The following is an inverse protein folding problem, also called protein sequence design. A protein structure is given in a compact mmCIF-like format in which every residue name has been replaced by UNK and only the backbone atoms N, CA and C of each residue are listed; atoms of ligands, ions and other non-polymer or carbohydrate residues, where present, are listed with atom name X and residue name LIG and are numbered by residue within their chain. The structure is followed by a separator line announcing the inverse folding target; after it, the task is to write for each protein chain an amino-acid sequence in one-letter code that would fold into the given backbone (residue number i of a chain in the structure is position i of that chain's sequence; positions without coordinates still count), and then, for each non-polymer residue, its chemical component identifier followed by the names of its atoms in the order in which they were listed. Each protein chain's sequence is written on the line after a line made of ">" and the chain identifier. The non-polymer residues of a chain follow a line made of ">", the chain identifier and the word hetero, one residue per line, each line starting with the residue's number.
data_IF_587667943174
#
_entry.id   IF_587667943174
#
_cell.length_a   1.000
_cell.length_b   1.000
_cell.length_c   1.000
_cell.angle_alpha   90.00
_cell.angle_beta   90.00
_cell.angle_gamma   90.00
#
_symmetry.space_group_name_H-M   'P 1'
#
loop_
_entity.id
_entity.type
_entity.pdbx_description
1 polymer ?
#
# COMPACT_ATOMS: atom_id res chain seq x y z
N UNK A 1 -7.68 6.81 -17.35
CA UNK A 1 -7.77 7.32 -16.28
C UNK A 1 -6.27 7.66 -15.96
N UNK A 2 -5.77 8.82 -15.63
CA UNK A 2 -4.49 9.42 -15.19
C UNK A 2 -4.04 9.03 -13.79
N UNK A 3 -3.33 8.98 -13.27
CA UNK A 3 -2.59 9.54 -11.95
C UNK A 3 -2.56 10.71 -11.19
N UNK A 4 -3.44 10.86 -10.38
CA UNK A 4 -3.61 12.08 -9.30
C UNK A 4 -2.59 11.93 -8.61
N UNK A 5 -2.31 14.09 -8.83
CA UNK A 5 -1.27 14.36 -7.86
C UNK A 5 -2.28 15.45 -6.72
N UNK A 6 -1.84 15.53 -5.98
CA UNK A 6 -2.65 16.23 -5.32
C UNK A 6 -2.68 18.23 -5.94
N UNK A 7 -1.92 18.57 -6.59
CA UNK A 7 -2.04 19.60 -7.04
C UNK A 7 -2.79 19.41 -8.60
N UNK A 8 -2.66 18.46 -9.27
CA UNK A 8 -3.49 18.35 -10.26
C UNK A 8 -5.31 17.95 -9.93
N UNK A 9 -5.14 17.61 -8.99
CA UNK A 9 -6.89 17.31 -8.66
C UNK A 9 -7.60 17.98 -7.27
N UNK A 10 -7.02 19.03 -6.78
CA UNK A 10 -7.21 18.79 -5.28
C UNK A 10 -8.88 18.65 -4.81
N UNK A 11 -9.62 18.41 -5.68
CA UNK A 11 -10.96 18.55 -5.29
C UNK A 11 -11.44 17.22 -5.08
N UNK A 12 -10.52 16.03 -5.15
CA UNK A 12 -10.61 14.86 -5.28
C UNK A 12 -10.22 13.95 -4.20
N UNK A 13 -9.26 14.99 -3.50
CA UNK A 13 -8.46 14.35 -2.07
C UNK A 13 -9.88 14.57 -0.90
N UNK A 14 -9.18 13.76 -0.01
CA UNK A 14 -9.31 13.99 0.92
C UNK A 14 -8.27 13.45 2.42
N UNK A 15 -8.32 14.13 3.67
CA UNK A 15 -7.22 14.02 4.57
C UNK A 15 -7.72 13.21 6.06
N UNK A 16 -6.69 12.82 6.41
CA UNK A 16 -6.36 11.92 7.67
C UNK A 16 -4.99 12.99 8.53
N UNK A 17 -5.33 13.16 9.86
CA UNK A 17 -4.43 14.50 10.58
C UNK A 17 -3.15 12.93 10.57
N UNK A 18 -2.50 13.07 10.19
CA UNK A 18 -0.86 12.01 10.66
C UNK A 18 0.10 12.36 10.72
N UNK A 19 0.59 13.13 11.23
CA UNK A 19 2.14 13.40 11.70
C UNK A 19 3.00 12.62 10.90
N UNK A 20 4.28 13.46 10.08
CA UNK A 20 5.29 12.39 9.88
C UNK A 20 6.16 11.32 10.79
N UNK A 21 6.08 12.12 12.39
CA UNK A 21 6.47 11.10 13.31
C UNK A 21 5.55 9.38 13.63
N UNK A 22 4.49 10.30 12.85
CA UNK A 22 3.81 8.37 12.85
C UNK A 22 3.16 7.56 12.14
N UNK A 23 3.64 8.60 10.85
CA UNK A 23 4.12 7.82 9.25
C UNK A 23 4.19 8.56 8.50
N UNK A 24 5.32 7.92 7.58
CA UNK A 24 6.36 7.89 6.20
C UNK A 24 6.17 7.15 5.49
N UNK A 25 5.27 7.32 4.77
CA UNK A 25 4.58 6.68 3.16
C UNK A 25 5.78 5.69 2.61
N UNK A 26 7.31 7.04 2.23
CA UNK A 26 8.60 6.82 1.61
C UNK A 26 9.31 5.30 2.46
N UNK A 27 9.04 5.19 3.92
CA UNK A 27 10.11 4.35 4.66
C UNK A 27 9.26 3.17 4.79
N UNK A 28 6.90 2.97 4.49
CA UNK A 28 6.61 2.17 4.91
C UNK A 28 6.30 1.14 3.69
N UNK A 29 6.29 2.13 2.92
CA UNK A 29 5.70 1.37 1.22
C UNK A 29 6.22 0.43 0.48
N UNK A 30 7.84 1.22 0.41
CA UNK A 30 8.84 0.31 0.00
C UNK A 30 9.62 -0.53 0.94
N UNK A 31 9.20 -0.45 2.03
CA UNK A 31 10.15 -1.62 3.10
C UNK A 31 9.69 -2.84 3.04
N UNK A 32 9.54 -3.79 1.84
CA UNK A 32 8.72 -4.80 2.21
C UNK A 32 7.98 -5.45 2.78
N UNK A 33 7.20 -4.76 3.60
CA UNK A 33 5.96 -5.11 4.35
C UNK A 33 5.09 -5.18 3.44
N UNK A 34 4.53 -4.50 2.21
CA UNK A 34 3.54 -5.08 1.26
C UNK A 34 4.11 -4.42 -0.32
N UNK A 35 3.80 -5.18 -1.22
CA UNK A 35 4.44 -5.61 -2.58
C UNK A 35 3.38 -4.60 -3.21
N UNK A 36 2.24 -4.25 -3.15
CA UNK A 36 1.41 -3.55 -3.60
C UNK A 36 1.33 -1.74 -4.07
N UNK A 37 2.46 -0.80 -3.55
CA UNK A 37 3.00 0.20 -3.83
C UNK A 37 3.80 0.92 -4.34
N UNK A 38 3.41 1.72 -5.59
CA UNK A 38 4.47 2.33 -6.33
C UNK A 38 4.55 3.79 -6.25
N UNK A 39 5.38 4.24 -6.14
CA UNK A 39 5.89 5.84 -6.06
C UNK A 39 5.61 6.42 -8.19
N UNK A 40 3.97 6.27 -8.50
CA UNK A 40 4.18 6.46 -9.42
C UNK A 40 4.63 8.29 -10.15
N UNK A 41 4.38 8.93 -9.55
CA UNK A 41 4.70 10.49 -9.23
C UNK A 41 4.92 10.79 -7.66
N UNK A 42 6.46 12.13 -7.78
CA UNK A 42 7.11 11.74 -6.35
C UNK A 42 6.20 12.53 -5.58
N UNK A 43 6.21 11.69 -4.17
CA UNK A 43 5.76 11.77 -3.04
C UNK A 43 3.95 11.07 -3.13
N UNK A 44 4.23 10.39 -4.20
CA UNK A 44 2.84 9.87 -4.48
C UNK A 44 2.69 8.42 -4.84
N UNK A 45 2.23 7.38 -3.84
CA UNK A 45 2.11 5.97 -3.82
C UNK A 45 1.00 5.67 -4.33
N UNK A 46 1.02 5.06 -5.72
CA UNK A 46 -0.57 4.42 -5.90
C UNK A 46 -0.21 2.85 -5.83
N UNK A 47 -1.36 2.13 -5.53
CA UNK A 47 -1.41 0.89 -5.12
C UNK A 47 -2.84 0.50 -4.63
N UNK A 48 -3.06 -1.12 -4.16
CA UNK A 48 -4.36 -1.12 -4.40
C UNK A 48 -4.75 -1.60 -2.60
N UNK A 49 -5.63 -1.06 -2.45
CA UNK A 49 -6.10 -1.48 -0.97
C UNK A 49 -7.77 -1.70 -0.98
N UNK A 50 -8.22 -2.85 -0.24
CA UNK A 50 -9.40 -3.23 -0.05
C UNK A 50 -10.38 -3.04 -1.45
N UNK A 51 -9.42 -4.21 -2.42
CA UNK A 51 -10.20 -4.07 -3.67
C UNK A 51 -10.49 -3.02 -4.71
N UNK A 52 -9.86 -1.58 -4.10
CA UNK A 52 -9.63 -0.34 -4.89
C UNK A 52 -8.94 0.21 -4.95
N UNK A 53 -8.25 1.12 -6.29
CA UNK A 53 -7.22 1.44 -6.08
C UNK A 53 -6.83 2.83 -5.68
N UNK A 54 -5.76 3.59 -4.83
CA UNK A 54 -5.71 5.07 -4.31
C UNK A 54 -4.36 5.43 -4.52
N UNK A 55 -4.52 6.29 -4.13
CA UNK A 55 -3.45 7.51 -4.35
C UNK A 55 -3.11 7.62 -3.31
N UNK A 56 -1.72 8.01 -2.36
CA UNK A 56 -1.39 8.40 -1.22
C UNK A 56 -0.39 9.39 -1.31
N UNK A 57 -0.62 10.67 -0.83
CA UNK A 57 0.40 11.91 -0.28
C UNK A 57 0.26 12.09 1.00
N UNK A 58 1.65 13.15 1.66
CA UNK A 58 1.60 13.20 2.58
C UNK A 58 2.43 14.89 3.24
N UNK A 59 1.74 15.34 3.85
CA UNK A 59 2.63 16.55 4.28
C UNK A 59 3.43 16.29 5.44
N UNK A 60 3.60 17.22 6.18
CA UNK A 60 3.90 17.00 7.47
C UNK A 60 2.80 16.82 8.63
N UNK A 61 1.76 17.59 8.19
CA UNK A 61 0.96 16.72 9.22
C UNK A 61 -0.84 16.29 9.14
N UNK A 62 -0.67 15.99 8.02
CA UNK A 62 -1.39 15.14 7.04
C UNK A 62 -1.57 14.48 5.87
N UNK A 63 -1.69 13.22 5.90
CA UNK A 63 -1.97 12.06 5.18
C UNK A 63 -3.01 12.56 4.15
N UNK A 64 -3.15 12.62 2.63
CA UNK A 64 -3.40 12.44 1.58
C UNK A 64 -4.22 11.47 0.77
N UNK A 65 -5.51 11.36 0.72
CA UNK A 65 -5.92 10.09 -0.36
C UNK A 65 -6.90 10.70 -0.80
N UNK A 66 -6.67 9.72 -2.04
CA UNK A 66 -8.07 10.18 -3.62
C UNK A 66 -7.94 8.33 -3.98
N UNK A 67 -8.99 8.16 -4.27
CA UNK A 67 -9.36 6.41 -4.64
C UNK A 67 -9.68 6.69 -5.90
N UNK A 68 -9.97 5.77 -6.87
CA UNK A 68 -10.66 5.48 -7.81
C UNK A 68 -11.61 4.33 -8.12
N UNK A 69 -13.19 4.60 -8.37
CA UNK A 69 -13.59 3.47 -8.23
C UNK A 69 -14.14 3.43 -9.72
N UNK A 70 -13.59 3.00 -10.81
CA UNK A 70 -13.71 2.58 -12.11
C UNK A 70 -14.67 3.51 -12.84
N UNK A 71 -15.46 2.85 -14.56
CA UNK A 71 -16.07 3.83 -15.05
C UNK A 71 -17.25 3.81 -14.24
N UNK A 72 -18.06 2.67 -13.52
CA UNK A 72 -19.47 2.57 -12.67
C UNK A 72 -19.30 3.28 -11.53
N UNK A 73 -18.29 3.87 -11.20
CA UNK A 73 -18.20 4.48 -9.73
C UNK A 73 -18.17 6.28 -9.73
N UNK A 74 -18.59 6.50 -8.94
CA UNK A 74 -19.23 7.81 -9.09
C UNK A 74 -17.49 8.84 -8.66
N UNK A 75 -17.09 9.53 -9.17
CA UNK A 75 -15.36 11.03 -8.68
C UNK A 75 -16.70 11.53 -8.54
N UNK A 76 -15.20 11.96 -7.12
CA UNK A 76 -15.28 12.40 -6.08
C UNK A 76 -14.58 12.19 -4.64
N UNK A 77 -14.63 13.08 -3.80
CA UNK A 77 -12.85 12.51 -2.91
C UNK A 77 -13.48 11.11 -1.85
N UNK A 78 -12.84 10.38 -1.05
CA UNK A 78 -12.90 9.24 -0.56
C UNK A 78 -14.37 9.55 0.73
N UNK A 79 -14.89 9.11 1.18
CA UNK A 79 -16.16 9.01 1.78
C UNK A 79 -15.29 8.42 3.34
N UNK A 80 -16.47 8.84 4.25
CA UNK A 80 -15.49 8.59 5.71
C UNK A 80 -15.36 7.19 6.12
N UNK A 81 -16.30 6.63 5.36
CA UNK A 81 -15.80 4.84 5.36
C UNK A 81 -14.63 4.32 4.62
N UNK A 82 -14.33 5.02 3.68
CA UNK A 82 -13.04 4.57 2.87
C UNK A 82 -12.06 5.02 3.80
N UNK A 83 -11.97 6.25 4.33
CA UNK A 83 -10.75 6.95 4.95
C UNK A 83 -10.42 6.06 5.71
N UNK A 84 -12.00 5.35 7.03
CA UNK A 84 -11.65 4.08 7.98
C UNK A 84 -10.91 3.13 7.55
N UNK A 85 -11.16 2.65 5.97
CA UNK A 85 -10.62 1.43 5.84
C UNK A 85 -8.63 1.95 5.65
N UNK A 86 -8.11 2.89 5.41
CA UNK A 86 -6.83 3.53 5.49
C UNK A 86 -6.37 3.82 6.76
N UNK A 87 -7.33 4.26 7.81
CA UNK A 87 -6.54 4.41 8.87
C UNK A 87 -6.78 3.08 9.69
N UNK A 88 -7.45 2.09 9.36
CA UNK A 88 -6.74 0.61 9.61
C UNK A 88 -6.03 -0.20 9.24
N UNK A 89 -5.87 0.32 7.79
CA UNK A 89 -4.39 -0.18 7.22
C UNK A 89 -3.23 -0.14 7.93
N UNK A 90 -3.10 1.50 7.86
CA UNK A 90 -2.38 2.09 8.46
C UNK A 90 -2.03 1.54 10.16
N UNK A 91 -3.22 1.29 10.49
CA UNK A 91 -3.34 1.06 12.17
C UNK A 91 -3.38 2.43 13.31
N UNK A 92 -4.01 3.11 12.38
CA UNK A 92 -3.89 5.01 12.91
C UNK A 92 -4.53 5.20 14.81
N UNK A 93 -4.53 4.40 15.42
CA UNK A 93 -4.85 4.03 16.50
C UNK A 93 -4.05 4.06 17.50
N UNK A 94 -3.00 3.31 16.55
CA UNK A 94 -1.68 2.85 17.50
C UNK A 94 -0.68 4.66 17.54
N UNK A 95 -0.25 5.04 18.60
CA UNK A 95 0.45 5.76 18.95
C UNK A 95 1.81 5.25 18.49
N UNK A 96 2.73 5.21 17.32
CA UNK A 96 3.91 5.21 16.92
C UNK A 96 5.32 6.47 18.03
N UNK A 97 4.70 7.67 18.31
CA UNK A 97 5.37 7.81 18.91
C UNK A 97 5.41 7.36 20.94
N UNK A 98 4.92 6.96 21.15
CA UNK A 98 4.56 6.37 22.29
C UNK A 98 5.76 4.89 22.70
N UNK A 99 5.46 4.26 21.33
CA UNK A 99 6.19 3.24 20.80
C UNK A 99 7.60 3.73 20.78
N UNK A 100 8.18 4.95 19.98
CA UNK A 100 9.36 5.36 19.83
C UNK A 100 9.97 4.84 21.64
N UNK A 101 9.01 6.33 22.35
CA UNK A 101 10.04 6.51 23.32
C UNK A 101 9.67 5.39 24.05
N UNK A 102 8.90 4.49 24.38
CA UNK A 102 9.50 3.30 24.82
C UNK A 102 10.35 2.32 24.56
N UNK A 103 11.05 2.50 23.16
CA UNK A 103 11.97 1.42 22.81
C UNK A 103 12.96 2.21 22.91
N UNK A 104 13.53 3.42 22.81
CA UNK A 104 14.37 4.73 23.12
C UNK A 104 15.13 4.68 24.54
N UNK A 105 13.86 4.12 25.21
CA UNK A 105 14.31 4.31 27.00
C UNK A 105 15.02 3.11 27.38
N UNK A 106 14.56 1.93 26.38
CA UNK A 106 15.25 0.37 27.05
C UNK A 106 16.26 0.10 25.67
N UNK A 107 16.51 0.36 24.83
CA UNK A 107 17.44 0.23 23.53
C UNK A 107 18.18 1.36 23.31
N UNK A 108 19.97 2.04 23.70
CA UNK A 108 20.26 2.69 23.37
C UNK A 108 20.07 2.95 21.58
N UNK A 109 20.27 1.78 21.11
CA UNK A 109 20.99 1.71 19.94
C UNK A 109 19.43 2.13 19.00
N UNK A 110 18.61 1.47 19.43
CA UNK A 110 16.86 1.72 18.84
C UNK A 110 16.89 3.15 19.30
N UNK A 111 17.25 4.16 20.04
CA UNK A 111 17.02 5.56 19.83
C UNK A 111 17.55 6.31 19.21
N UNK A 112 19.15 5.72 18.40
CA UNK A 112 20.19 6.34 18.02
C UNK A 112 19.32 6.15 16.30
N UNK A 113 18.74 4.93 16.06
CA UNK A 113 18.53 4.73 14.78
C UNK A 113 16.78 5.72 14.65
N UNK A 114 16.21 5.54 15.31
CA UNK A 114 14.80 6.21 15.92
C UNK A 114 15.28 7.67 15.09
N UNK A 115 15.92 8.31 15.55
CA UNK A 115 15.78 9.54 15.31
C UNK A 115 16.34 9.88 13.74
N UNK A 116 16.62 9.12 12.92
CA UNK A 116 16.75 9.22 11.19
C UNK A 116 15.53 8.72 10.83
N UNK A 117 15.32 7.55 11.34
CA UNK A 117 14.02 6.61 10.88
C UNK A 117 12.82 6.37 11.75
N UNK A 118 12.38 8.41 11.38
CA UNK A 118 10.54 8.34 12.06
C UNK A 118 9.56 7.62 11.36
N UNK A 119 8.38 7.70 12.04
CA UNK A 119 7.03 7.39 11.36
C UNK A 119 7.03 6.00 10.67
N UNK A 120 8.22 4.88 10.97
CA UNK A 120 8.10 3.12 10.01
C UNK A 120 7.09 2.75 11.17
N UNK A 121 5.60 2.47 10.79
CA UNK A 121 4.69 1.95 11.46
C UNK A 121 4.19 0.68 10.24
N UNK A 122 3.87 -0.96 11.41
CA UNK A 122 3.19 -1.88 10.86
C UNK A 122 2.25 -1.45 10.13
N UNK A 123 1.96 -1.67 8.73
CA UNK A 123 0.33 -2.25 8.22
C UNK A 123 -0.65 -3.64 8.69
N UNK A 124 -1.50 -3.38 8.61
CA UNK A 124 -2.43 -4.42 8.35
C UNK A 124 -2.85 -4.93 7.33
N UNK A 125 -2.71 -5.92 6.44
CA UNK A 125 -2.95 -6.27 5.53
C UNK A 125 -3.75 -7.70 5.64
N UNK A 126 -4.41 -7.83 4.43
CA UNK A 126 -5.47 -8.64 4.05
C UNK A 126 -4.58 -9.76 4.15
N UNK A 127 -4.66 -11.23 5.06
CA UNK A 127 -4.58 -12.41 5.36
C UNK A 127 -4.66 -13.24 4.26
N UNK A 128 -5.20 -13.16 2.86
CA UNK A 128 -4.52 -13.82 1.57
C UNK A 128 -3.37 -13.19 1.09
N UNK A 129 -3.82 -11.90 0.89
CA UNK A 129 -2.59 -10.86 -0.18
C UNK A 129 -1.69 -11.00 0.87
N UNK A 130 -0.95 -11.24 2.32
CA UNK A 130 0.03 -11.74 2.97
C UNK A 130 0.43 -12.59 3.10
N UNK A 131 0.05 -14.08 3.47
CA UNK A 131 -0.12 -14.86 2.86
C UNK A 131 1.00 -15.26 1.82
N UNK A 132 0.39 -15.30 0.64
CA UNK A 132 0.40 -15.43 -0.48
C UNK A 132 1.81 -14.47 -1.05
N UNK A 133 2.19 -13.24 -0.63
CA UNK A 133 2.93 -12.41 -1.02
C UNK A 133 4.51 -12.87 -0.84
N UNK A 134 4.24 -13.21 0.99
CA UNK A 134 5.35 -13.59 1.40
C UNK A 134 5.96 -15.15 1.50
N UNK A 135 4.90 -16.31 0.93
CA UNK A 135 5.40 -17.23 -0.28
C UNK A 135 6.50 -16.69 -1.16
N UNK A 136 6.04 -15.79 -1.92
CA UNK A 136 6.87 -15.53 -2.73
C UNK A 136 7.86 -14.74 -2.19
N UNK A 137 8.55 -14.52 -0.92
CA UNK A 137 9.30 -13.68 -0.65
C UNK A 137 10.78 -15.07 -0.20
N UNK A 138 10.25 -15.92 -0.10
CA UNK A 138 11.55 -16.69 0.72
C UNK A 138 12.46 -16.79 -0.08
N UNK A 139 13.71 -16.76 0.22
CA UNK A 139 15.32 -16.80 -0.65
C UNK A 139 15.09 -15.56 -1.91
N UNK A 140 14.46 -14.43 -1.74
CA UNK A 140 14.52 -13.21 -2.30
C UNK A 140 14.66 -11.93 -1.88
N UNK A 141 14.92 -11.32 -3.41
CA UNK A 141 14.93 -9.38 -2.71
C UNK A 141 13.38 -8.79 -2.64
N UNK A 142 12.89 -7.42 -2.27
CA UNK A 142 12.05 -6.71 -2.53
C UNK A 142 11.41 -6.88 -3.86
N UNK A 143 12.86 -5.87 -4.54
CA UNK A 143 12.50 -5.64 -6.22
C UNK A 143 11.93 -7.08 -6.58
N UNK A 144 12.38 -8.02 -6.50
CA UNK A 144 11.70 -9.45 -7.15
C UNK A 144 10.49 -9.68 -6.62
N UNK A 145 10.71 -9.76 -5.86
CA UNK A 145 9.28 -10.26 -4.64
C UNK A 145 8.04 -9.08 -5.79
N UNK A 146 8.48 -8.24 -5.36
CA UNK A 146 7.23 -6.88 -6.06
C UNK A 146 7.12 -7.33 -7.39
N UNK A 147 7.54 -7.25 -8.25
CA UNK A 147 7.75 -8.42 -9.91
C UNK A 147 7.19 -9.40 -9.75
N UNK A 148 7.23 -10.45 -9.09
CA UNK A 148 6.67 -11.85 -9.04
C UNK A 148 4.71 -11.46 -8.43
N UNK A 149 4.52 -10.49 -7.64
CA UNK A 149 3.41 -10.32 -6.67
C UNK A 149 2.13 -9.67 -7.85
N UNK A 150 3.30 -8.52 -8.28
CA UNK A 150 2.28 -7.96 -9.62
C UNK A 150 1.82 -9.01 -11.17
N UNK A 151 2.86 -9.53 -11.26
CA UNK A 151 2.72 -10.32 -12.33
C UNK A 151 1.64 -11.72 -11.76
N UNK A 152 1.70 -11.94 -10.70
CA UNK A 152 0.41 -13.07 -9.90
C UNK A 152 -0.94 -12.16 -10.14
N UNK A 153 -0.85 -10.87 -9.76
CA UNK A 153 -2.20 -10.18 -9.57
C UNK A 153 -2.71 -10.05 -10.88
N UNK A 154 -1.80 -9.59 -11.82
CA UNK A 154 -2.32 -9.30 -13.25
C UNK A 154 -3.00 -10.69 -13.82
N UNK A 155 -2.40 -11.87 -13.55
CA UNK A 155 -3.12 -13.03 -13.78
C UNK A 155 -3.84 -13.90 -13.91
N UNK A 156 -4.13 -13.88 -12.52
CA UNK A 156 -4.99 -14.42 -11.27
C UNK A 156 -6.15 -13.63 -10.76
N UNK A 157 -5.74 -11.89 -10.79
CA UNK A 157 -6.52 -11.23 -9.84
C UNK A 157 -7.32 -10.71 -10.81
N UNK A 158 -8.50 -10.11 -10.50
CA UNK A 158 -9.41 -9.02 -11.16
C UNK A 158 -9.08 -7.43 -11.49
N UNK A 159 -9.17 -7.48 -12.84
CA UNK A 159 -9.11 -5.99 -13.36
C UNK A 159 -9.88 -4.77 -12.74
N UNK A 160 -9.58 -4.15 -11.83
CA UNK A 160 -10.09 -2.96 -11.36
C UNK A 160 -9.93 -1.73 -12.11
N UNK A 161 -9.10 -1.32 -12.54
CA UNK A 161 -8.45 -0.01 -13.86
C UNK A 161 -7.20 0.18 -14.08
N UNK A 162 -7.39 0.45 -15.12
CA UNK A 162 -6.30 1.79 -16.07
C UNK A 162 -5.79 3.14 -15.61
N UNK A 163 -4.60 3.43 -15.12
CA UNK A 163 -4.54 4.44 -14.84
C UNK A 163 -2.73 4.77 -15.75
N UNK A 164 -3.20 5.32 -16.56
CA UNK A 164 -2.18 5.62 -17.72
C UNK A 164 -1.91 4.52 -18.37
N UNK A 165 -0.53 3.69 -18.44
CA UNK A 165 -0.46 2.44 -18.98
C UNK A 165 0.11 1.54 -17.61
N UNK A 166 -0.57 1.76 -16.99
CA UNK A 166 -0.60 0.95 -15.48
C UNK A 166 -2.04 0.29 -15.42
N UNK A 167 -1.85 -0.62 -15.56
CA UNK A 167 -3.87 -1.54 -15.09
C UNK A 167 -3.03 -2.37 -13.74
N UNK A 168 -4.30 -1.95 -12.80
CA UNK A 168 -4.25 -2.86 -11.14
C UNK A 168 -5.60 -3.42 -11.40
N UNK A 169 -4.66 -4.52 -10.89
CA UNK A 169 -5.97 -5.80 -10.71
C UNK A 169 -6.00 -6.07 -8.70
N UNK A 170 -6.93 -6.43 -8.39
CA UNK A 170 -6.85 -7.25 -7.24
C UNK A 170 -6.24 -8.15 -7.24
N UNK A 171 -6.23 -8.84 -5.53
CA UNK A 171 -5.44 -9.25 -5.00
C UNK A 171 -6.45 -11.19 -5.49
N UNK A 172 -5.58 -12.22 -5.96
CA UNK A 172 -6.34 -13.60 -6.47
C UNK A 172 -7.28 -14.16 -5.67
N UNK A 173 -8.39 -14.37 -5.67
CA UNK A 173 -8.77 -15.13 -4.55
C UNK A 173 -8.38 -16.80 -4.38
N UNK A 174 -8.76 -16.98 -3.35
CA UNK A 174 -8.26 -18.46 -2.91
C UNK A 174 -8.75 -19.37 -4.28
N UNK A 175 -9.71 -19.41 -4.83
CA UNK A 175 -10.42 -20.24 -6.12
C UNK A 175 -9.45 -20.08 -7.31
N UNK A 176 -8.97 -18.49 -7.74
CA UNK A 176 -8.62 -18.26 -8.52
C UNK A 176 -6.96 -19.47 -8.59
N UNK A 177 -6.45 -19.29 -7.37
CA UNK A 177 -5.42 -19.73 -7.05
C UNK A 177 -5.11 -21.41 -7.11
N UNK A 178 -6.07 -21.69 -6.67
CA UNK A 178 -6.37 -22.92 -6.36
C UNK A 178 -6.56 -24.20 -7.98
N UNK A 179 -6.51 -23.40 -8.89
CA UNK A 179 -7.23 -23.87 -10.66
C UNK A 179 -5.74 -24.93 -10.78
N UNK A 180 -5.97 -25.83 -11.36
CA UNK A 180 -5.20 -26.80 -12.09
C UNK A 180 -4.27 -26.55 -12.93
N UNK A 181 -3.74 -25.38 -13.36
CA UNK A 181 -3.10 -24.94 -14.09
C UNK A 181 -2.38 -24.29 -13.39
N UNK A 182 -2.48 -23.39 -12.54
CA UNK A 182 -1.76 -22.19 -11.84
C UNK A 182 -0.30 -21.98 -11.62
N UNK A 183 -0.01 -23.91 -10.76
CA UNK A 183 1.39 -23.94 -10.93
C UNK A 183 2.05 -23.72 -12.05
N UNK A 184 1.54 -24.30 -13.15
CA UNK A 184 2.35 -24.16 -14.31
C UNK A 184 2.24 -23.08 -15.10
N UNK A 185 1.37 -22.18 -15.08
CA UNK A 185 1.79 -20.91 -15.71
C UNK A 185 2.24 -19.72 -14.24
N UNK A 186 2.52 -20.01 -13.04
CA UNK A 186 3.42 -19.24 -12.27
C UNK A 186 4.51 -19.54 -12.62
N UNK A 187 4.68 -21.08 -12.96
CA UNK A 187 6.16 -20.87 -12.81
C UNK A 187 6.62 -20.34 -14.78
N UNK A 188 6.45 -19.84 -15.82
CA UNK A 188 6.18 -19.51 -16.98
C UNK A 188 6.06 -17.53 -16.81
N UNK A 189 6.01 -16.90 -15.10
CA UNK A 189 6.00 -15.80 -14.78
C UNK A 189 7.20 -16.16 -13.71
N UNK A 190 7.84 -16.57 -13.92
CA UNK A 190 9.48 -16.80 -13.15
C UNK A 190 9.51 -16.09 -11.81
#
# INVERSE_FOLDING_TARGET
>A
MEHRTLASFPALWASIPCPRSELRLDLVLASGQSFRWREQNPAHWTGVLANQVWTLTQTEEQLYCTVYRGDKGWVGRPTPEELKTVYQYFQLDVSLAQLYHHWSSVDPHFQEVAQKFQGVRLLQQDPIECLFSFICSSNNNIARITGMVERLCEAFGPRLIQLDDVTYHGFPSLQALAGPEVEVQLRTLG
#
